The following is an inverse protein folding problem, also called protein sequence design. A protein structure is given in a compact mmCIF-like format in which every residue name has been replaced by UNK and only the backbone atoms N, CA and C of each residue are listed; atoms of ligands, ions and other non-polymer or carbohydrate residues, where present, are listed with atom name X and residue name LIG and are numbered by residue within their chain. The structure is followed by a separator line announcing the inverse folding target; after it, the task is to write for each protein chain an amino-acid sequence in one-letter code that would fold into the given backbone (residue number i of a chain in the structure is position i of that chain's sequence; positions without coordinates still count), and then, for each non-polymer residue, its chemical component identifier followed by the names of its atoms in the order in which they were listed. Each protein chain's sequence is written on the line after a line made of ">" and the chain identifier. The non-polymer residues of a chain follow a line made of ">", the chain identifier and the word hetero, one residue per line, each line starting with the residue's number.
data_IF_978159734029
#
_entry.id   IF_978159734029
#
_cell.length_a   1.000
_cell.length_b   1.000
_cell.length_c   1.000
_cell.angle_alpha   90.00
_cell.angle_beta   90.00
_cell.angle_gamma   90.00
#
_symmetry.space_group_name_H-M   'P 1'
#
loop_
_entity.id
_entity.type
_entity.pdbx_description
1 polymer ?
#
# COMPACT_ATOMS: atom_id res chain seq x y z
N UNK A 1 6.76 1.53 -2.82
CA UNK A 1 6.56 -0.01 -3.35
C UNK A 1 5.15 -0.09 -2.56
N UNK A 2 3.93 -0.46 -3.24
CA UNK A 2 2.84 -0.73 -2.84
C UNK A 2 1.94 -1.19 -3.45
N UNK A 3 0.50 -2.46 -3.10
CA UNK A 3 -0.01 -3.11 -4.44
C UNK A 3 -0.95 -2.55 -3.95
N UNK A 4 -1.83 -2.11 -4.84
CA UNK A 4 -3.34 -1.62 -5.23
C UNK A 4 -4.30 -3.00 -5.55
N UNK A 5 -4.96 -3.41 -4.76
CA UNK A 5 -5.77 -4.58 -4.90
C UNK A 5 -6.90 -4.09 -5.60
N UNK A 6 -7.73 -4.78 -6.89
CA UNK A 6 -8.67 -4.06 -7.45
C UNK A 6 -9.73 -5.61 -7.98
N UNK A 7 -9.36 -6.35 -7.14
CA UNK A 7 -9.96 -7.64 -7.44
C UNK A 7 -12.14 -7.39 -7.52
N UNK A 8 -12.20 -6.27 -6.45
CA UNK A 8 -13.62 -6.22 -6.60
C UNK A 8 -14.72 -5.34 -7.84
N UNK A 9 -13.24 -4.60 -8.53
CA UNK A 9 -13.85 -3.45 -9.66
C UNK A 9 -13.36 -4.22 -10.72
N UNK A 10 -12.72 -5.12 -11.55
CA UNK A 10 -12.78 -6.61 -12.04
C UNK A 10 -13.63 -7.50 -12.62
N UNK A 11 -13.82 -7.89 -10.90
CA UNK A 11 -14.93 -8.44 -11.02
C UNK A 11 -16.38 -7.48 -11.28
N UNK A 12 -16.52 -6.44 -11.04
CA UNK A 12 -17.94 -5.80 -11.95
C UNK A 12 -17.76 -5.87 -12.97
N UNK A 13 -16.36 -5.20 -13.64
CA UNK A 13 -16.53 -5.15 -14.96
C UNK A 13 -16.81 -6.49 -16.12
N UNK A 14 -16.75 -7.76 -14.91
CA UNK A 14 -17.02 -8.95 -15.98
C UNK A 14 -18.69 -9.57 -15.21
N UNK A 15 -19.77 -8.90 -15.10
CA UNK A 15 -20.36 -8.78 -14.50
C UNK A 15 -20.65 -9.49 -13.46
N UNK A 16 -19.72 -9.66 -12.11
CA UNK A 16 -19.74 -10.42 -11.22
C UNK A 16 -19.92 -9.56 -9.67
N UNK A 17 -21.29 -9.52 -9.19
CA UNK A 17 -21.65 -8.27 -8.64
C UNK A 17 -21.55 -8.90 -6.99
N UNK A 18 -21.40 -10.04 -6.85
CA UNK A 18 -21.80 -10.82 -5.51
C UNK A 18 -20.65 -11.69 -5.21
N UNK A 19 -19.61 -11.94 -3.97
CA UNK A 19 -18.80 -12.99 -3.77
C UNK A 19 -19.81 -14.33 -3.70
N UNK A 20 -20.82 -14.74 -3.67
CA UNK A 20 -21.21 -15.86 -3.97
C UNK A 20 -21.41 -16.19 -5.24
N UNK A 21 -21.33 -15.54 -6.19
CA UNK A 21 -21.38 -15.80 -7.79
C UNK A 21 -19.76 -15.95 -8.53
N UNK A 22 -18.72 -15.08 -7.52
CA UNK A 22 -17.70 -15.25 -7.88
C UNK A 22 -17.28 -16.50 -6.85
N UNK A 23 -17.59 -17.13 -5.95
CA UNK A 23 -17.58 -18.67 -5.46
C UNK A 23 -17.67 -19.36 -6.64
N UNK A 24 -19.03 -19.35 -7.16
CA UNK A 24 -19.30 -20.37 -8.12
C UNK A 24 -18.62 -20.13 -9.18
N UNK A 25 -17.78 -19.32 -9.96
CA UNK A 25 -17.41 -19.14 -10.76
C UNK A 25 -15.99 -19.60 -10.76
N UNK A 26 -15.66 -19.95 -9.34
CA UNK A 26 -14.22 -20.05 -8.98
C UNK A 26 -14.10 -21.71 -8.87
N UNK A 27 -14.98 -22.34 -8.73
CA UNK A 27 -15.44 -24.02 -8.57
C UNK A 27 -15.79 -24.11 -9.79
N UNK A 28 -16.40 -23.56 -10.74
CA UNK A 28 -17.08 -24.06 -11.92
C UNK A 28 -16.09 -24.12 -13.26
N UNK A 29 -15.01 -22.96 -13.49
CA UNK A 29 -14.30 -22.74 -13.99
C UNK A 29 -13.12 -22.74 -13.81
N UNK A 30 -12.53 -22.90 -12.27
CA UNK A 30 -11.12 -23.22 -11.87
C UNK A 30 -10.82 -24.41 -10.59
N UNK A 31 -12.02 -24.98 -10.10
CA UNK A 31 -11.92 -25.94 -9.75
C UNK A 31 -11.87 -25.50 -8.40
N UNK A 32 -11.31 -24.44 -8.08
CA UNK A 32 -11.16 -24.00 -6.59
C UNK A 32 -12.21 -23.58 -5.26
N UNK A 33 -12.55 -24.50 -4.64
CA UNK A 33 -13.03 -24.58 -3.77
C UNK A 33 -13.04 -23.26 -2.63
N UNK A 34 -13.32 -22.16 -2.43
CA UNK A 34 -13.16 -21.24 -1.74
C UNK A 34 -14.01 -21.41 -0.61
N UNK A 35 -13.81 -20.84 0.44
CA UNK A 35 -15.04 -20.69 2.31
C UNK A 35 -15.86 -19.05 1.67
N UNK A 36 -17.01 -19.04 2.15
CA UNK A 36 -17.67 -17.48 1.60
C UNK A 36 -16.69 -16.55 2.68
N UNK A 37 -16.14 -16.49 3.84
CA UNK A 37 -15.53 -15.57 4.46
C UNK A 37 -14.35 -15.98 3.36
N UNK A 38 -13.64 -16.25 2.77
CA UNK A 38 -12.50 -16.43 2.32
C UNK A 38 -12.73 -15.20 0.86
N UNK A 39 -13.62 -15.73 0.47
CA UNK A 39 -14.34 -14.67 -0.90
C UNK A 39 -14.58 -13.52 -0.14
N UNK A 40 -15.38 -12.88 0.74
CA UNK A 40 -15.60 -11.78 1.13
C UNK A 40 -14.46 -10.89 1.63
N UNK A 41 -13.39 -11.43 1.86
CA UNK A 41 -12.03 -11.08 2.60
C UNK A 41 -11.31 -10.76 1.21
N UNK A 42 -11.40 -11.77 0.21
CA UNK A 42 -10.87 -11.02 -1.09
C UNK A 42 -11.30 -10.08 -1.60
N UNK A 43 -12.80 -10.09 -1.57
CA UNK A 43 -13.98 -8.88 -2.65
C UNK A 43 -13.31 -7.13 -1.29
N UNK A 44 -12.79 -7.50 0.16
CA UNK A 44 -13.00 -6.51 0.55
C UNK A 44 -11.92 -5.34 1.29
N UNK A 45 -10.38 -6.36 1.31
CA UNK A 45 -9.65 -6.08 1.84
C UNK A 45 -8.51 -6.76 1.03
N UNK A 46 -7.44 -5.70 0.63
CA UNK A 46 -5.79 -6.03 0.31
C UNK A 46 -5.69 -7.19 1.12
N UNK A 47 -5.14 -8.62 0.53
CA UNK A 47 -4.42 -9.65 0.66
C UNK A 47 -3.10 -9.07 1.30
N UNK A 48 -2.17 -9.52 2.22
CA UNK A 48 -1.16 -9.53 2.79
C UNK A 48 -0.20 -10.87 2.06
N UNK A 49 -1.06 -11.88 1.63
CA UNK A 49 -0.66 -12.88 0.58
C UNK A 49 -1.29 -13.38 -0.23
N UNK A 50 -1.47 -13.90 -1.26
CA UNK A 50 -1.95 -14.73 -2.13
C UNK A 50 -1.53 -16.01 -2.19
N UNK A 51 -1.56 -17.03 -2.59
CA UNK A 51 -1.49 -18.43 -3.07
C UNK A 51 -1.22 -18.50 -4.19
N UNK A 52 -0.38 -18.80 -5.33
CA UNK A 52 -0.32 -18.41 -7.25
C UNK A 52 -1.67 -19.69 -7.43
N UNK A 53 -2.10 -20.53 -6.98
CA UNK A 53 -3.25 -21.28 -7.38
C UNK A 53 -4.55 -20.20 -7.02
N UNK A 54 -4.78 -19.86 -6.34
CA UNK A 54 -5.40 -18.73 -6.01
C UNK A 54 -5.84 -17.47 -6.99
N UNK A 55 -4.80 -17.29 -7.18
CA UNK A 55 -4.15 -16.06 -8.31
C UNK A 55 -4.83 -16.16 -9.48
N UNK A 56 -4.42 -17.99 -9.93
CA UNK A 56 -4.64 -18.04 -11.43
C UNK A 56 -6.14 -18.41 -11.45
N UNK A 57 -6.81 -19.22 -10.26
CA UNK A 57 -7.97 -19.35 -10.49
C UNK A 57 -8.81 -18.01 -10.55
N UNK A 58 -8.23 -17.27 -9.69
CA UNK A 58 -9.34 -15.84 -9.81
C UNK A 58 -8.78 -14.96 -11.31
N UNK A 59 -7.88 -15.31 -12.13
CA UNK A 59 -7.86 -15.31 -13.70
C UNK A 59 -8.55 -15.91 -14.30
N UNK A 60 -8.93 -16.86 -14.05
CA UNK A 60 -9.61 -18.46 -15.10
C UNK A 60 -11.32 -17.59 -14.74
N UNK A 61 -11.75 -17.94 -13.48
CA UNK A 61 -12.81 -17.36 -13.26
C UNK A 61 -13.59 -16.31 -13.90
N UNK A 62 -12.66 -15.63 -13.73
CA UNK A 62 -12.85 -13.67 -14.54
C UNK A 62 -12.70 -13.75 -15.66
N UNK A 63 -11.85 -14.95 -16.62
CA UNK A 63 -11.08 -14.28 -17.66
C UNK A 63 -10.56 -13.14 -17.67
N UNK A 64 -9.68 -13.01 -16.51
CA UNK A 64 -8.77 -11.41 -16.24
C UNK A 64 -6.86 -12.05 -16.88
N UNK A 65 -6.69 -11.04 -16.45
CA UNK A 65 -4.91 -11.49 -16.43
C UNK A 65 -4.90 -10.88 -15.03
N UNK A 66 -3.66 -11.02 -14.54
CA UNK A 66 -2.63 -10.48 -13.26
C UNK A 66 -3.34 -9.03 -13.05
N UNK A 67 -3.01 -8.09 -13.70
CA UNK A 67 -3.02 -6.48 -13.61
C UNK A 67 -4.38 -6.03 -13.74
N UNK A 68 -5.19 -7.03 -14.19
CA UNK A 68 -6.36 -7.16 -14.08
C UNK A 68 -6.94 -6.63 -12.53
N UNK A 69 -6.17 -7.64 -11.57
CA UNK A 69 -6.68 -7.86 -10.19
C UNK A 69 -6.09 -7.25 -9.41
N UNK A 70 -4.44 -6.56 -9.67
CA UNK A 70 -4.07 -5.65 -8.96
C UNK A 70 -2.68 -4.77 -9.72
N UNK A 71 -2.70 -3.70 -9.49
CA UNK A 71 -1.24 -2.76 -10.18
C UNK A 71 0.14 -2.84 -8.68
N UNK A 72 1.13 -2.67 -9.31
CA UNK A 72 1.74 -2.71 -8.38
C UNK A 72 2.67 -0.88 -8.34
N UNK A 73 2.73 -0.22 -7.70
CA UNK A 73 3.28 1.49 -7.73
C UNK A 73 5.06 0.83 -7.23
N UNK A 74 5.90 0.95 -8.14
CA UNK A 74 6.95 0.87 -8.32
C UNK A 74 7.96 2.03 -7.82
N UNK A 75 6.91 2.79 -7.74
CA UNK A 75 7.88 4.54 -7.49
C UNK A 75 8.82 4.16 -6.16
N UNK A 76 9.89 4.34 -6.20
CA UNK A 76 11.01 4.44 -5.07
C UNK A 76 10.46 5.46 -4.13
N UNK A 77 9.97 4.77 -2.94
CA UNK A 77 9.92 5.90 -1.79
C UNK A 77 11.08 6.49 -1.68
N UNK A 78 10.21 7.93 -1.68
CA UNK A 78 11.82 9.14 -1.66
C UNK A 78 12.01 8.86 -0.12
N UNK A 79 12.96 8.34 0.27
CA UNK A 79 13.21 8.84 1.90
C UNK A 79 13.32 9.92 1.46
N UNK A 80 12.90 10.93 2.54
CA UNK A 80 12.68 11.93 2.76
C UNK A 80 14.18 12.09 4.10
N UNK A 81 15.34 12.50 3.19
CA UNK A 81 16.56 12.48 3.70
C UNK A 81 16.35 13.83 5.07
N UNK A 82 16.95 12.89 6.11
CA UNK A 82 16.38 14.04 7.68
C UNK A 82 16.92 15.30 6.63
N UNK A 83 16.26 16.37 6.87
CA UNK A 83 16.37 17.71 6.49
C UNK A 83 18.15 18.08 7.71
N UNK A 84 18.33 18.90 7.28
CA UNK A 84 19.86 18.95 8.09
C UNK A 84 19.35 20.00 8.92
N UNK A 85 20.21 19.66 10.53
CA UNK A 85 18.64 20.73 11.24
C UNK A 85 20.16 21.80 10.98
N UNK A 86 19.10 22.74 11.20
CA UNK A 86 19.26 24.10 11.13
C UNK A 86 20.56 24.05 12.10
N UNK A 87 21.79 24.18 12.07
CA UNK A 87 23.09 24.50 12.88
C UNK A 87 22.95 26.31 13.49
N UNK A 88 22.06 25.88 14.57
CA UNK A 88 22.09 27.08 15.16
C UNK A 88 23.40 27.46 15.49
N UNK A 89 23.89 28.78 14.66
CA UNK A 89 25.01 29.64 15.06
C UNK A 89 24.74 30.72 16.06
N UNK A 90 25.44 29.71 17.24
CA UNK A 90 25.61 30.65 18.26
C UNK A 90 26.04 31.77 18.16
N UNK A 91 25.65 33.07 18.77
CA UNK A 91 26.37 34.48 18.39
C UNK A 91 27.27 34.46 19.56
N UNK A 92 28.66 34.77 19.04
CA UNK A 92 30.10 35.23 19.67
C UNK A 92 29.31 36.35 20.18
N UNK A 93 28.86 36.15 22.02
CA UNK A 93 28.98 37.64 22.73
C UNK A 93 30.49 38.01 22.77
N UNK A 94 30.82 39.14 22.46
CA UNK A 94 31.68 39.88 22.66
C UNK A 94 31.87 40.65 24.19
N UNK A 95 32.91 39.96 24.93
CA UNK A 95 33.68 40.26 25.80
C UNK A 95 33.86 41.45 26.13
N UNK A 96 32.71 42.65 26.59
CA UNK A 96 33.05 44.05 26.85
C UNK A 96 33.90 44.33 28.38
N UNK A 97 35.05 43.84 28.60
CA UNK A 97 35.46 43.83 29.52
C UNK A 97 35.82 45.63 29.79
N UNK A 98 35.20 46.00 30.23
CA UNK A 98 34.69 47.89 31.18
C UNK A 98 34.96 46.93 32.30
N UNK A 99 36.23 47.28 33.32
CA UNK A 99 36.59 47.15 34.26
C UNK A 99 37.20 48.58 34.90
N UNK A 100 35.92 49.48 35.88
CA UNK A 100 35.84 50.14 36.76
C UNK A 100 37.06 51.34 36.91
N UNK A 101 37.03 52.33 36.92
CA UNK A 101 37.72 53.13 38.45
C UNK A 101 37.13 54.16 38.81
N UNK A 102 36.58 54.60 40.02
CA UNK A 102 36.09 55.83 40.79
C UNK A 102 37.47 56.38 41.32
N UNK A 103 37.24 57.97 42.19
CA UNK A 103 36.77 58.79 41.84
C UNK A 103 37.75 59.95 42.45
N UNK A 104 37.60 60.93 42.17
CA UNK A 104 37.95 62.21 42.67
C UNK A 104 37.28 63.10 43.47
#
# INVERSE_FOLDING_TARGET
>A
MKIRWRLRMAAAQREVWTGTELRRLLAERAGLELSAASVSALLTKEPTQIKLSTLIALCTALDCTADDLFEIDTTPVEQIAPSPRPVVSEPKTATARGRSMPPM
#
